data_IF_253603621910
#
_entry.id   IF_253603621910
#
_cell.length_a   1.000
_cell.length_b   1.000
_cell.length_c   1.000
_cell.angle_alpha   90.00
_cell.angle_beta   90.00
_cell.angle_gamma   90.00
#
_symmetry.space_group_name_H-M   'P 1'
#
loop_
_entity.id
_entity.type
_entity.pdbx_description
1 polymer ?
#
# COMPACT_ATOMS: atom_id res chain seq x y z
N UNK A 1 3.00 75.51 -8.16
CA UNK A 1 4.82 75.11 -8.47
C UNK A 1 5.73 74.37 -7.90
N UNK A 2 5.41 73.01 -7.73
CA UNK A 2 6.83 71.99 -7.51
C UNK A 2 6.13 70.44 -7.58
N UNK A 3 6.40 69.79 -8.98
CA UNK A 3 6.46 68.60 -9.04
C UNK A 3 7.12 67.80 -8.40
N UNK A 4 6.72 67.02 -7.50
CA UNK A 4 8.25 65.35 -7.43
C UNK A 4 7.05 64.40 -7.23
N UNK A 5 7.83 63.81 -8.05
CA UNK A 5 7.51 62.26 -8.25
C UNK A 5 8.48 61.27 -7.67
N UNK A 6 7.30 59.88 -7.20
CA UNK A 6 8.37 59.20 -6.04
C UNK A 6 7.51 57.63 -6.97
N UNK A 7 8.80 57.20 -7.45
CA UNK A 7 7.97 55.72 -8.11
C UNK A 7 7.72 55.00 -7.41
N UNK A 8 6.13 54.13 -7.30
CA UNK A 8 6.32 52.72 -6.95
C UNK A 8 6.70 51.53 -7.26
N UNK A 9 7.53 50.94 -6.84
CA UNK A 9 8.05 49.54 -6.81
C UNK A 9 7.28 48.66 -6.35
N UNK A 10 6.28 48.35 -7.17
CA UNK A 10 5.70 47.04 -7.09
C UNK A 10 6.17 45.79 -6.91
N UNK A 11 6.81 45.49 -5.86
CA UNK A 11 7.44 43.55 -5.87
C UNK A 11 6.57 43.07 -6.06
N UNK A 12 6.53 42.34 -7.18
CA UNK A 12 5.30 41.39 -6.95
C UNK A 12 5.98 39.94 -6.83
N UNK A 13 6.03 39.86 -5.21
CA UNK A 13 6.63 38.29 -4.50
C UNK A 13 5.71 37.35 -5.06
N UNK A 14 5.99 36.63 -5.90
CA UNK A 14 5.44 35.09 -6.41
C UNK A 14 5.35 34.23 -5.78
N UNK A 15 3.87 34.10 -5.45
CA UNK A 15 3.44 32.81 -4.67
C UNK A 15 4.08 31.54 -5.20
N UNK A 16 5.13 30.76 -4.72
CA UNK A 16 5.33 29.54 -5.15
C UNK A 16 4.29 28.73 -4.44
N UNK A 17 2.87 28.19 -5.18
CA UNK A 17 1.92 27.46 -4.83
C UNK A 17 2.98 25.99 -4.92
N UNK A 18 3.89 25.48 -4.09
CA UNK A 18 4.04 24.37 -4.15
C UNK A 18 3.02 23.27 -3.88
N UNK A 19 2.27 22.74 -5.21
CA UNK A 19 1.61 21.59 -4.93
C UNK A 19 1.96 20.44 -4.55
N UNK A 20 1.49 20.03 -3.34
CA UNK A 20 2.22 18.87 -2.72
C UNK A 20 1.53 17.87 -3.68
N UNK A 21 2.31 17.33 -4.76
CA UNK A 21 1.87 16.04 -5.26
C UNK A 21 1.05 15.05 -4.25
N UNK A 22 -0.23 14.95 -4.31
CA UNK A 22 -0.93 14.04 -4.01
C UNK A 22 -0.55 12.80 -4.42
N UNK A 23 0.40 11.72 -3.99
CA UNK A 23 0.88 10.36 -4.85
C UNK A 23 -0.75 9.13 -4.59
N UNK A 24 -1.55 9.51 -4.52
CA UNK A 24 -2.25 8.69 -4.35
C UNK A 24 -3.11 7.89 -5.87
N UNK A 25 -2.75 6.42 -5.17
CA UNK A 25 -3.23 5.46 -6.43
C UNK A 25 -4.12 5.13 -6.27
N UNK A 26 -4.70 4.65 -7.52
CA UNK A 26 -6.21 4.36 -7.72
C UNK A 26 -6.50 2.67 -6.55
N UNK A 27 -5.33 2.49 -6.05
CA UNK A 27 -5.47 1.18 -5.02
C UNK A 27 -5.73 1.93 -2.96
N UNK A 28 -5.83 2.92 -3.08
CA UNK A 28 -5.17 4.03 -2.15
C UNK A 28 -6.57 3.22 -0.81
N UNK A 29 -6.43 3.36 0.06
CA UNK A 29 -7.91 2.84 1.40
C UNK A 29 -7.41 1.45 1.13
N UNK A 30 -8.49 1.45 2.67
CA UNK A 30 -8.71 0.20 3.25
C UNK A 30 -9.04 -1.16 2.40
N UNK A 31 -8.36 -2.12 2.63
CA UNK A 31 -8.90 -3.95 1.73
C UNK A 31 -8.64 -4.98 3.05
N UNK A 32 -9.72 -5.62 2.63
CA UNK A 32 -9.62 -7.04 3.42
C UNK A 32 -8.89 -8.92 2.65
N UNK A 33 -7.91 -8.69 3.35
CA UNK A 33 -7.51 -10.13 2.47
C UNK A 33 -7.78 -11.25 2.97
N UNK A 34 -7.93 -12.46 2.11
CA UNK A 34 -8.17 -13.73 2.95
C UNK A 34 -6.96 -14.44 2.18
N UNK A 35 -6.15 -15.29 2.95
CA UNK A 35 -5.43 -16.13 2.47
C UNK A 35 -5.47 -17.65 3.02
N UNK A 36 -5.81 -18.18 1.54
CA UNK A 36 -6.41 -19.88 1.81
C UNK A 36 -5.00 -20.37 1.32
N UNK A 37 -4.53 -22.00 2.32
CA UNK A 37 -3.43 -22.55 2.60
C UNK A 37 -4.20 -23.74 1.32
N UNK A 38 -3.33 -24.34 0.27
CA UNK A 38 -3.51 -25.33 -0.50
C UNK A 38 -2.77 -26.41 -0.20
N UNK A 39 -1.54 -25.94 0.18
CA UNK A 39 -0.29 -27.03 0.66
C UNK A 39 0.31 -26.84 1.66
N UNK A 40 0.58 -27.72 2.65
CA UNK A 40 1.13 -27.25 4.15
C UNK A 40 0.15 -27.71 5.28
N UNK A 41 0.61 -28.61 6.45
CA UNK A 41 -0.03 -27.81 7.52
C UNK A 41 -0.36 -26.98 8.64
N UNK A 42 -0.15 -25.50 7.73
CA UNK A 42 -0.57 -24.20 8.49
C UNK A 42 -2.17 -24.13 8.75
N UNK A 43 -3.23 -23.08 9.26
CA UNK A 43 -4.02 -23.09 9.46
C UNK A 43 -4.68 -22.96 7.85
N UNK A 44 -6.13 -23.63 7.62
CA UNK A 44 -6.72 -23.36 6.01
C UNK A 44 -6.71 -21.97 6.04
N UNK A 45 -7.27 -20.69 6.32
CA UNK A 45 -6.92 -19.71 6.03
C UNK A 45 -6.75 -18.50 7.40
N UNK A 46 -6.37 -17.09 6.36
CA UNK A 46 -6.08 -16.20 7.39
C UNK A 46 -6.37 -15.14 7.07
N UNK A 47 -7.21 -14.06 7.44
CA UNK A 47 -8.09 -13.13 7.34
C UNK A 47 -7.15 -11.94 7.87
N UNK A 48 -6.95 -10.69 7.24
CA UNK A 48 -6.09 -9.76 7.33
C UNK A 48 -6.74 -8.72 6.68
N UNK A 49 -6.36 -6.89 7.09
CA UNK A 49 -6.84 -6.03 7.11
C UNK A 49 -5.89 -5.20 6.49
N UNK A 50 -5.52 -4.30 5.52
CA UNK A 50 -4.08 -3.31 5.18
C UNK A 50 -4.73 -2.24 5.13
N UNK A 51 -3.95 -1.48 4.70
CA UNK A 51 -4.40 -0.06 4.24
C UNK A 51 -3.11 0.06 3.09
N UNK A 52 -3.73 0.31 1.97
CA UNK A 52 -2.66 0.69 1.08
C UNK A 52 -2.20 2.88 0.92
N UNK A 53 -1.31 2.99 0.80
CA UNK A 53 -1.34 4.69 0.86
C UNK A 53 -0.63 4.87 0.05
N UNK A 54 -0.13 5.70 -1.05
CA UNK A 54 0.48 5.72 -2.52
C UNK A 54 1.57 4.14 -2.66
N UNK A 55 0.55 3.35 -3.05
CA UNK A 55 0.77 2.33 -3.04
C UNK A 55 1.55 1.46 -2.33
N UNK A 56 1.72 2.03 -1.33
CA UNK A 56 2.57 1.12 0.07
C UNK A 56 1.36 0.56 0.70
N UNK A 57 1.63 -1.05 0.86
CA UNK A 57 0.73 -1.45 1.97
C UNK A 57 1.43 -1.50 3.47
N UNK A 58 0.42 -1.04 4.20
CA UNK A 58 0.80 -1.10 5.40
C UNK A 58 -0.52 -1.77 6.61
N UNK A 59 0.49 -2.41 7.89
CA UNK A 59 -0.59 -2.79 8.56
C UNK A 59 -0.47 -2.30 9.96
N UNK A 60 -0.86 -1.61 11.01
CA UNK A 60 -0.35 -0.89 11.92
C UNK A 60 0.01 -2.05 12.71
N UNK A 61 0.10 -3.32 13.08
CA UNK A 61 0.45 -4.01 14.35
C UNK A 61 1.79 -4.90 13.70
N UNK A 62 2.16 -4.54 12.45
CA UNK A 62 2.86 -5.41 11.68
C UNK A 62 4.46 -5.16 11.47
N UNK A 63 5.52 -4.72 12.48
CA UNK A 63 6.52 -4.14 11.93
C UNK A 63 7.62 -4.60 11.14
N UNK A 64 7.80 -5.48 9.80
CA UNK A 64 8.62 -6.80 9.81
C UNK A 64 7.50 -6.60 8.25
N UNK A 65 6.73 -5.72 8.42
CA UNK A 65 5.47 -5.56 6.80
C UNK A 65 6.35 -4.92 5.75
N UNK A 66 6.92 -5.36 4.21
CA UNK A 66 6.96 -4.76 3.60
C UNK A 66 6.25 -5.12 2.11
N UNK A 67 4.81 -4.31 1.64
CA UNK A 67 4.08 -4.46 0.85
C UNK A 67 4.20 -3.37 -0.40
N UNK A 68 3.71 -3.48 -1.36
CA UNK A 68 3.67 -2.60 -2.81
C UNK A 68 2.42 -2.89 -3.72
N UNK A 69 2.16 -1.70 -4.28
CA UNK A 69 0.72 -1.86 -5.42
C UNK A 69 1.22 -0.88 -6.09
N UNK A 70 2.09 -1.21 -7.61
CA UNK A 70 2.15 -0.86 -8.35
C UNK A 70 1.21 0.14 -9.12
N UNK A 71 1.26 0.84 -10.04
CA UNK A 71 0.15 1.75 -10.78
C UNK A 71 -0.77 1.03 -11.57
N UNK A 72 -0.16 -0.70 -12.15
CA UNK A 72 -0.49 -1.39 -13.13
C UNK A 72 -1.42 -2.09 -12.31
N UNK A 73 -1.55 -2.04 -10.51
CA UNK A 73 -2.30 -3.17 -9.60
C UNK A 73 -1.47 -3.69 -9.50
N UNK A 74 0.24 -4.74 -9.86
CA UNK A 74 0.69 -5.63 -9.82
C UNK A 74 1.32 -5.32 -7.98
N UNK A 75 0.85 -6.56 -7.38
CA UNK A 75 1.11 -6.39 -5.76
C UNK A 75 2.67 -7.15 -5.41
N UNK A 76 3.01 -6.93 -4.75
CA UNK A 76 4.32 -8.05 -3.95
C UNK A 76 4.19 -7.82 -2.85
N UNK A 77 4.35 -8.67 -1.19
CA UNK A 77 4.30 -7.91 -0.31
C UNK A 77 4.83 -9.31 0.55
N UNK A 78 5.53 -8.94 1.56
CA UNK A 78 6.33 -9.74 2.56
C UNK A 78 6.23 -9.90 3.82
N UNK A 79 6.00 -10.70 4.76
CA UNK A 79 5.88 -10.30 6.19
C UNK A 79 6.26 -11.17 7.14
N UNK A 80 7.43 -10.95 8.11
CA UNK A 80 8.06 -12.20 9.28
C UNK A 80 7.20 -11.26 10.47
N UNK A 81 6.93 -12.46 11.40
CA UNK A 81 6.05 -12.22 12.36
C UNK A 81 7.08 -13.59 13.43
N UNK A 82 7.97 -13.10 14.54
CA UNK A 82 8.60 -14.16 14.74
C UNK A 82 9.32 -14.85 14.39
N UNK A 83 8.97 -16.12 14.42
CA UNK A 83 9.35 -17.24 13.36
C UNK A 83 9.01 -17.45 12.38
N UNK A 84 7.63 -16.95 12.10
CA UNK A 84 6.87 -17.14 10.70
C UNK A 84 6.84 -15.98 10.05
N UNK A 85 7.15 -17.07 8.49
CA UNK A 85 7.50 -15.83 7.28
C UNK A 85 6.16 -16.09 6.15
N UNK A 86 5.93 -15.16 5.46
CA UNK A 86 5.30 -15.33 4.03
C UNK A 86 5.30 -14.46 3.04
N UNK A 87 5.31 -14.42 1.87
CA UNK A 87 5.47 -13.67 0.76
C UNK A 87 4.15 -13.93 0.07
N UNK A 88 4.20 -13.39 -1.06
CA UNK A 88 2.99 -13.03 -1.51
C UNK A 88 3.32 -12.37 -2.84
N UNK A 89 2.24 -12.39 -4.04
CA UNK A 89 2.64 -11.57 -5.33
C UNK A 89 1.31 -11.89 -5.64
N UNK A 90 0.25 -11.06 -7.02
CA UNK A 90 -0.46 -11.08 -7.80
C UNK A 90 -1.28 -9.35 -8.26
N UNK A 91 -2.32 -9.45 -7.78
CA UNK A 91 -2.70 -8.33 -8.97
C UNK A 91 -4.21 -7.61 -7.85
N UNK A 92 -4.38 -6.31 -8.34
CA UNK A 92 -5.71 -5.53 -7.86
C UNK A 92 -6.18 -5.10 -9.21
N UNK A 93 -7.71 -5.20 -8.63
CA UNK A 93 -8.36 -4.31 -9.54
C UNK A 93 -9.04 -2.86 -8.97
N UNK A 94 -10.06 -2.39 -9.40
CA UNK A 94 -11.16 -1.58 -8.90
C UNK A 94 -11.48 -1.79 -7.39
N UNK A 95 -11.97 -2.97 -7.21
CA UNK A 95 -12.48 -3.15 -6.15
C UNK A 95 -12.56 -4.31 -4.93
N UNK A 96 -11.13 -5.25 -6.26
CA UNK A 96 -10.84 -7.01 -5.46
C UNK A 96 -9.78 -7.03 -6.34
N UNK A 97 -8.95 -8.14 -5.81
CA UNK A 97 -7.73 -8.82 -6.30
C UNK A 97 -7.34 -10.25 -5.72
N UNK A 98 -6.63 -10.81 -6.82
CA UNK A 98 -5.78 -12.04 -5.83
C UNK A 98 -4.66 -12.13 -6.56
N UNK A 99 -3.95 -13.20 -5.67
CA UNK A 99 -2.59 -14.23 -6.22
C UNK A 99 -2.19 -14.98 -5.58
N UNK A 100 -1.44 -15.22 -5.30
CA UNK A 100 -0.13 -16.49 -4.80
C UNK A 100 -0.01 -16.21 -3.35
N UNK A 101 0.70 -16.99 -2.49
CA UNK A 101 1.14 -17.24 -1.33
C UNK A 101 2.56 -18.25 -1.30
N UNK A 102 3.22 -17.85 -0.13
CA UNK A 102 4.29 -18.60 0.28
C UNK A 102 4.33 -18.85 1.67
N UNK A 103 4.81 -19.47 2.40
CA UNK A 103 5.33 -19.11 3.77
C UNK A 103 5.82 -20.17 4.68
N UNK A 104 6.28 -19.82 5.62
CA UNK A 104 6.23 -20.70 7.03
C UNK A 104 5.95 -20.47 8.32
N UNK A 105 5.66 -21.70 8.91
CA UNK A 105 5.03 -21.54 10.19
C UNK A 105 5.32 -22.60 11.17
N UNK A 106 5.46 -22.62 12.61
CA UNK A 106 6.15 -23.85 13.10
C UNK A 106 6.61 -24.82 12.62
N UNK A 107 7.88 -24.52 11.91
CA UNK A 107 8.90 -25.64 11.56
C UNK A 107 8.45 -25.78 9.89
N UNK A 108 7.20 -25.71 9.38
CA UNK A 108 6.24 -26.53 8.33
C UNK A 108 6.30 -25.09 7.04
N UNK A 109 6.41 -25.78 5.84
CA UNK A 109 6.08 -24.72 4.58
C UNK A 109 4.73 -24.87 4.14
N UNK A 110 4.51 -23.88 3.62
CA UNK A 110 2.82 -23.86 3.27
C UNK A 110 2.68 -22.64 2.44
N UNK A 111 1.84 -22.55 1.29
CA UNK A 111 1.46 -22.13 0.28
C UNK A 111 0.09 -21.96 -0.35
N UNK A 112 -0.81 -20.93 -1.20
CA UNK A 112 -1.67 -21.34 -1.78
C UNK A 112 -2.12 -20.15 -2.23
N UNK A 113 -3.42 -19.28 -2.25
CA UNK A 113 -3.75 -18.05 -3.11
C UNK A 113 -4.29 -17.20 -1.64
N UNK A 114 -4.58 -16.12 -2.11
CA UNK A 114 -5.04 -14.85 -1.70
C UNK A 114 -5.87 -14.33 -2.46
N UNK A 115 -7.08 -13.54 -1.64
CA UNK A 115 -7.85 -12.88 -2.41
C UNK A 115 -7.83 -11.84 -1.85
N UNK A 116 -8.78 -10.74 -2.16
CA UNK A 116 -8.79 -8.96 -1.95
C UNK A 116 -10.10 -8.43 -1.85
N UNK A 117 -10.43 -8.01 -1.08
CA UNK A 117 -11.67 -6.90 -1.32
C UNK A 117 -11.80 -5.58 -0.84
N UNK A 118 -11.91 -4.82 -1.16
CA UNK A 118 -12.11 -3.45 -0.98
C UNK A 118 -12.87 -3.20 0.12
N UNK A 119 -12.21 -2.46 1.50
CA UNK A 119 -13.03 -2.21 2.59
C UNK A 119 -13.85 -0.58 2.19
N UNK A 120 -15.08 -1.04 1.62
CA UNK A 120 -15.93 -0.13 1.80
C UNK A 120 -16.32 0.56 2.80
#
# INVERSE_FOLDING_TARGET
MKKLLIASVICCAGFISATAAEARTSYDGPWNLVFFTQRGSCDAAYTFSVNVTDGIVTHPNLVKFRGSVARSGAVRASVTVHDKYASGSGKLTADSGRGIWSGRAGGGRCSGYWTAQRNQ
#
